data_IF_554142040002
#
_entry.id   IF_554142040002
#
_cell.length_a   1.000
_cell.length_b   1.000
_cell.length_c   1.000
_cell.angle_alpha   90.00
_cell.angle_beta   90.00
_cell.angle_gamma   90.00
#
_symmetry.space_group_name_H-M   'P 1'
#
loop_
_entity.id
_entity.type
_entity.pdbx_description
1 polymer ?
#
# COMPACT_ATOMS: atom_id res chain seq x y z
N UNK A 1 6.62 12.22 -12.85
CA UNK A 1 6.42 10.96 -12.14
C UNK A 1 6.70 11.78 -11.28
N UNK A 2 5.62 11.73 -10.26
CA UNK A 2 6.37 12.03 -8.89
C UNK A 2 6.85 10.70 -8.60
N UNK A 3 8.47 11.31 -7.60
CA UNK A 3 9.28 9.95 -6.70
C UNK A 3 8.24 9.24 -5.59
N UNK A 4 8.23 8.21 -5.57
CA UNK A 4 7.59 7.98 -4.44
C UNK A 4 8.59 7.16 -3.71
N UNK A 5 9.61 8.49 -2.76
CA UNK A 5 10.03 7.76 -1.99
C UNK A 5 9.71 6.76 -0.55
N UNK A 6 9.36 5.67 -1.16
CA UNK A 6 9.25 4.47 -0.57
C UNK A 6 10.69 4.08 -0.13
N UNK A 7 11.15 4.58 1.36
CA UNK A 7 12.14 3.28 1.88
C UNK A 7 12.74 4.42 3.23
N UNK A 8 11.72 3.98 4.06
CA UNK A 8 12.77 4.58 5.39
C UNK A 8 14.49 3.58 6.06
N UNK A 9 14.93 3.41 4.60
CA UNK A 9 16.02 3.40 5.14
C UNK A 9 17.19 4.70 4.60
N UNK A 10 16.95 5.16 5.99
CA UNK A 10 17.96 5.89 6.12
C UNK A 10 19.82 4.50 6.40
N UNK A 11 20.39 5.07 5.57
CA UNK A 11 21.37 4.26 5.27
C UNK A 11 22.20 4.31 6.40
N UNK A 12 22.10 5.02 7.73
CA UNK A 12 23.47 5.46 8.70
C UNK A 12 22.16 5.30 10.12
N UNK A 13 23.33 4.69 11.12
CA UNK A 13 23.06 4.62 12.29
C UNK A 13 22.35 6.01 13.29
N UNK A 14 21.47 6.05 13.87
CA UNK A 14 20.81 7.51 14.09
C UNK A 14 22.04 8.28 15.35
N UNK A 15 22.01 9.38 15.05
CA UNK A 15 23.33 10.28 16.09
C UNK A 15 23.16 11.47 16.80
N UNK A 16 23.84 11.27 18.11
CA UNK A 16 23.88 12.00 19.18
C UNK A 16 23.88 13.28 18.68
N UNK A 17 22.87 14.16 19.15
CA UNK A 17 22.98 15.99 19.65
C UNK A 17 22.57 15.95 20.99
N UNK A 18 23.96 16.64 21.47
CA UNK A 18 23.49 17.32 23.10
C UNK A 18 22.49 18.70 22.84
N UNK A 19 21.50 18.65 23.71
CA UNK A 19 20.57 19.93 23.87
C UNK A 19 20.25 20.35 25.16
N UNK A 20 19.94 21.05 25.70
CA UNK A 20 19.76 21.52 26.84
C UNK A 20 18.01 22.16 26.34
N UNK A 21 17.09 21.54 27.55
CA UNK A 21 15.51 22.54 27.75
C UNK A 21 15.92 23.53 28.19
N UNK A 22 15.26 24.61 27.14
CA UNK A 22 14.74 25.54 27.92
C UNK A 22 13.82 25.84 29.06
N UNK A 23 12.95 24.91 29.41
CA UNK A 23 12.29 25.13 30.71
C UNK A 23 12.62 24.09 31.73
N UNK A 24 13.76 23.52 31.61
CA UNK A 24 14.30 22.88 32.93
C UNK A 24 15.85 23.07 33.01
N UNK A 25 16.53 23.29 32.21
CA UNK A 25 18.01 23.59 31.53
C UNK A 25 18.48 22.05 32.13
N UNK A 26 17.76 21.02 31.76
CA UNK A 26 18.74 19.34 31.85
C UNK A 26 19.23 19.93 30.70
N UNK A 27 20.43 19.51 30.52
CA UNK A 27 21.08 19.13 29.04
C UNK A 27 21.17 17.27 29.26
N UNK A 28 20.66 16.75 27.81
CA UNK A 28 20.58 15.58 27.33
C UNK A 28 20.92 15.42 26.03
N UNK A 29 21.10 14.10 25.83
CA UNK A 29 21.49 13.55 24.07
C UNK A 29 20.32 13.39 23.51
N UNK A 30 19.57 13.59 22.28
CA UNK A 30 18.83 13.32 21.32
C UNK A 30 19.68 12.35 20.34
N UNK A 31 18.82 11.54 19.95
CA UNK A 31 18.77 10.41 18.79
C UNK A 31 18.36 11.04 17.80
N UNK A 32 19.19 11.28 16.36
CA UNK A 32 18.56 12.13 15.27
C UNK A 32 18.87 11.25 13.92
N UNK A 33 17.91 11.11 12.98
CA UNK A 33 18.40 10.29 11.80
C UNK A 33 19.18 11.83 10.73
N UNK A 34 18.35 12.76 10.54
CA UNK A 34 18.28 14.09 10.29
C UNK A 34 18.31 15.23 10.64
N UNK A 35 18.67 16.53 10.65
CA UNK A 35 18.75 17.65 11.24
C UNK A 35 18.75 19.04 10.12
N UNK A 36 17.68 19.57 10.37
CA UNK A 36 17.58 20.86 9.27
C UNK A 36 18.19 21.87 10.13
N UNK A 37 18.78 22.51 9.60
CA UNK A 37 19.38 23.99 9.85
C UNK A 37 19.53 25.18 9.19
N UNK A 38 18.62 26.39 9.74
CA UNK A 38 18.71 27.83 8.60
C UNK A 38 19.87 28.82 9.48
N UNK A 39 20.28 29.23 7.88
CA UNK A 39 21.26 30.21 8.55
C UNK A 39 22.76 29.47 8.31
N UNK A 40 23.60 30.51 8.75
CA UNK A 40 24.83 30.33 9.02
C UNK A 40 25.16 30.48 10.24
N UNK A 41 25.25 28.71 10.92
CA UNK A 41 26.10 28.36 11.89
C UNK A 41 24.44 28.19 12.64
N UNK A 42 22.78 27.64 12.43
CA UNK A 42 21.92 26.86 13.22
C UNK A 42 21.31 28.16 14.15
N UNK A 43 20.86 28.97 13.79
CA UNK A 43 20.45 29.90 14.19
C UNK A 43 18.72 28.96 15.16
N UNK A 44 17.97 27.96 13.40
CA UNK A 44 17.09 27.93 14.09
C UNK A 44 17.68 26.35 13.36
N UNK A 45 17.80 25.09 14.37
CA UNK A 45 17.69 23.59 14.33
C UNK A 45 16.46 22.57 14.45
N UNK A 46 15.86 22.45 13.56
CA UNK A 46 14.62 21.41 13.96
C UNK A 46 15.09 19.71 13.55
N UNK A 47 14.93 19.02 13.95
CA UNK A 47 15.06 17.48 14.11
C UNK A 47 14.15 16.69 12.95
N UNK A 48 13.85 15.36 13.02
CA UNK A 48 13.57 14.80 12.14
C UNK A 48 12.57 14.34 13.18
N UNK A 49 12.16 14.53 14.46
CA UNK A 49 11.30 13.54 15.28
C UNK A 49 11.15 14.52 16.53
N UNK A 50 10.62 14.46 16.63
CA UNK A 50 9.93 15.13 18.24
C UNK A 50 10.77 14.90 19.58
N UNK A 51 11.46 15.74 20.19
CA UNK A 51 12.41 15.88 21.18
C UNK A 51 11.20 16.46 22.57
N UNK A 52 11.59 14.96 23.36
CA UNK A 52 10.98 15.45 24.83
C UNK A 52 11.88 15.47 25.56
N UNK A 53 12.12 16.52 26.53
CA UNK A 53 12.73 16.72 27.81
C UNK A 53 12.90 15.27 28.80
N UNK A 54 13.63 14.70 29.16
CA UNK A 54 13.29 13.70 30.03
C UNK A 54 13.04 13.84 31.35
N UNK A 55 13.46 15.42 31.99
CA UNK A 55 13.40 15.99 32.82
C UNK A 55 11.93 16.01 33.38
N UNK A 56 11.30 17.19 32.75
CA UNK A 56 9.82 17.66 32.67
C UNK A 56 9.26 17.44 31.36
N UNK A 57 9.41 16.94 30.40
CA UNK A 57 8.04 16.17 29.50
C UNK A 57 7.96 17.12 28.57
N UNK A 58 8.73 18.63 28.59
CA UNK A 58 8.19 19.07 27.55
C UNK A 58 8.57 19.17 25.77
N UNK A 59 8.09 19.27 24.80
CA UNK A 59 8.72 18.60 23.55
C UNK A 59 9.17 20.00 22.93
N UNK A 60 10.39 19.62 21.74
CA UNK A 60 11.09 20.59 21.11
C UNK A 60 11.45 21.97 21.66
N UNK A 61 11.14 22.26 22.72
CA UNK A 61 11.44 23.36 23.46
C UNK A 61 12.87 22.96 24.06
N UNK A 62 14.45 23.09 23.05
CA UNK A 62 15.32 23.02 23.33
C UNK A 62 16.10 24.22 22.91
N UNK A 63 17.53 24.28 22.97
CA UNK A 63 18.66 24.96 22.36
C UNK A 63 19.58 23.44 22.23
N UNK A 64 20.39 24.04 20.51
CA UNK A 64 21.66 23.10 21.02
C UNK A 64 22.43 23.53 21.78
N UNK A 65 23.83 22.50 22.12
CA UNK A 65 24.61 23.40 22.88
C UNK A 65 25.96 23.58 22.03
N UNK A 66 26.81 24.19 22.65
CA UNK A 66 28.28 23.45 22.15
C UNK A 66 28.82 22.86 21.70
N UNK A 67 28.90 21.81 22.76
CA UNK A 67 29.05 20.36 22.24
C UNK A 67 27.97 20.02 20.65
N UNK A 68 26.70 19.90 21.29
CA UNK A 68 25.86 19.67 20.36
C UNK A 68 25.98 20.60 18.54
N UNK A 69 26.33 21.83 18.95
CA UNK A 69 26.59 22.50 17.40
C UNK A 69 28.04 21.51 16.76
N UNK A 70 28.83 21.64 17.32
CA UNK A 70 30.43 20.78 17.36
C UNK A 70 29.97 19.40 16.58
N UNK A 71 29.02 18.61 17.06
CA UNK A 71 28.44 17.59 16.39
C UNK A 71 28.03 18.04 14.93
N UNK A 72 27.22 18.80 14.70
CA UNK A 72 26.70 19.08 13.53
C UNK A 72 27.19 19.67 12.41
N UNK A 73 28.49 20.53 13.24
CA UNK A 73 29.67 20.95 12.06
C UNK A 73 30.14 19.64 11.88
N UNK A 74 30.42 18.69 12.77
CA UNK A 74 31.54 17.79 12.31
C UNK A 74 30.58 16.72 11.30
N UNK A 75 29.12 16.77 11.13
CA UNK A 75 28.70 15.88 10.56
C UNK A 75 28.11 16.72 8.99
N UNK A 76 27.90 17.56 8.66
CA UNK A 76 28.18 18.55 7.79
C UNK A 76 29.32 18.68 7.12
N UNK A 77 30.69 18.32 7.60
CA UNK A 77 32.12 18.61 7.09
C UNK A 77 32.41 17.06 6.62
N UNK A 78 32.04 16.10 7.18
CA UNK A 78 31.57 14.59 6.58
C UNK A 78 30.91 14.61 5.64
N UNK A 79 29.57 14.92 5.70
CA UNK A 79 28.74 14.56 4.31
C UNK A 79 29.43 15.36 3.25
N UNK A 80 30.22 16.56 3.40
CA UNK A 80 30.82 17.24 2.21
C UNK A 80 31.85 16.72 1.75
N UNK A 81 32.96 15.89 2.91
CA UNK A 81 34.31 15.69 2.43
C UNK A 81 33.88 14.23 1.89
N UNK A 82 32.34 13.43 1.81
CA UNK A 82 32.22 12.10 1.31
C UNK A 82 31.23 12.68 -0.16
N UNK A 83 31.50 13.52 -0.40
CA UNK A 83 30.35 14.42 -1.38
C UNK A 83 29.06 13.59 -1.29
N UNK A 84 28.18 13.28 -0.31
CA UNK A 84 26.70 13.18 -0.33
C UNK A 84 26.05 14.02 -1.21
N UNK A 85 25.18 13.00 -1.64
CA UNK A 85 23.90 13.47 -2.05
C UNK A 85 22.61 14.03 -1.38
N UNK A 86 22.13 15.28 -1.13
CA UNK A 86 21.42 15.70 -0.62
C UNK A 86 20.11 15.05 0.53
N UNK A 87 20.15 14.00 -0.09
CA UNK A 87 18.95 12.65 -0.14
C UNK A 87 19.88 11.92 1.24
N UNK A 88 20.86 11.99 1.13
CA UNK A 88 21.91 11.04 2.28
C UNK A 88 22.55 12.02 3.39
N UNK A 89 22.37 13.26 3.29
CA UNK A 89 22.98 13.89 4.56
C UNK A 89 22.28 13.60 5.75
N UNK A 90 23.15 13.90 6.62
CA UNK A 90 22.58 13.97 8.45
C UNK A 90 21.96 15.54 8.48
N UNK A 91 22.82 15.98 7.79
CA UNK A 91 22.72 18.19 8.36
C UNK A 91 21.96 18.42 6.94
N UNK A 92 21.10 19.15 7.03
CA UNK A 92 20.44 19.74 5.76
C UNK A 92 20.04 21.47 5.98
N UNK A 93 20.66 22.34 4.93
CA UNK A 93 20.75 23.36 5.57
C UNK A 93 19.57 24.26 5.01
N UNK A 94 18.48 23.44 5.08
CA UNK A 94 16.78 23.94 4.51
C UNK A 94 16.10 23.57 5.53
N UNK A 95 15.06 24.54 5.84
CA UNK A 95 13.99 24.57 6.96
C UNK A 95 12.81 23.03 6.34
N UNK A 96 12.48 22.33 6.51
CA UNK A 96 11.29 21.40 5.97
C UNK A 96 10.41 22.46 5.77
N UNK A 97 9.06 22.22 5.03
CA UNK A 97 8.10 23.10 4.78
C UNK A 97 6.72 21.75 4.25
N UNK A 98 5.71 22.28 4.99
CA UNK A 98 4.69 21.85 4.88
C UNK A 98 4.40 21.65 3.16
N UNK A 99 2.75 20.79 3.00
CA UNK A 99 2.54 20.94 1.00
C UNK A 99 2.12 22.34 0.76
N UNK A 100 1.22 22.93 2.05
CA UNK A 100 0.63 24.08 2.08
C UNK A 100 2.13 25.31 1.67
N UNK A 101 3.60 25.02 1.77
CA UNK A 101 4.45 26.24 2.07
C UNK A 101 4.32 26.19 3.46
N UNK A 102 4.19 26.13 4.71
CA UNK A 102 3.85 26.55 5.75
C UNK A 102 5.64 26.01 6.12
N UNK A 103 6.65 26.60 6.60
CA UNK A 103 7.52 26.76 7.42
C UNK A 103 7.64 25.48 8.41
N UNK A 104 8.14 24.34 8.55
CA UNK A 104 8.65 23.56 9.82
C UNK A 104 9.20 23.80 10.66
N UNK A 105 8.89 24.56 11.96
CA UNK A 105 9.67 25.40 13.05
C UNK A 105 9.95 24.29 14.13
N UNK A 106 9.14 23.41 14.30
CA UNK A 106 9.59 21.99 15.24
C UNK A 106 8.20 20.95 14.83
N UNK A 107 8.55 19.62 15.00
CA UNK A 107 7.70 18.72 14.38
C UNK A 107 6.53 18.84 15.52
N UNK A 108 6.35 18.98 16.66
CA UNK A 108 5.20 19.85 17.37
C UNK A 108 4.20 20.08 16.76
N UNK A 109 4.89 21.43 16.35
CA UNK A 109 4.14 22.72 15.60
C UNK A 109 3.39 22.44 14.32
N UNK A 110 4.12 21.54 13.78
CA UNK A 110 3.89 20.93 12.11
C UNK A 110 2.87 20.06 13.01
N UNK A 111 3.08 19.37 13.70
CA UNK A 111 1.62 17.77 13.83
C UNK A 111 0.51 18.73 14.50
N UNK A 112 0.49 20.08 14.86
CA UNK A 112 -0.22 20.51 15.49
C UNK A 112 -1.09 21.40 14.35
N UNK A 113 -0.60 21.68 13.71
CA UNK A 113 -1.28 22.61 11.93
C UNK A 113 -1.55 21.09 10.77
N UNK A 114 -1.07 20.51 11.38
CA UNK A 114 -1.94 19.18 10.45
C UNK A 114 -3.08 18.39 10.81
N UNK A 115 -3.35 18.17 12.32
CA UNK A 115 -4.08 17.85 12.88
C UNK A 115 -5.43 19.00 13.11
N UNK A 116 -4.93 20.27 13.10
CA UNK A 116 -5.89 21.77 12.67
C UNK A 116 -6.85 21.43 11.19
N UNK A 117 -5.82 21.01 9.99
CA UNK A 117 -6.43 21.35 8.77
C UNK A 117 -7.25 20.13 8.95
N UNK A 118 -6.85 19.06 9.23
CA UNK A 118 -8.08 18.02 9.18
C UNK A 118 -9.23 17.69 9.67
N UNK A 119 -8.87 19.24 10.85
CA UNK A 119 -10.34 19.43 11.73
C UNK A 119 -11.11 20.24 11.00
N UNK A 120 -10.52 21.42 10.08
CA UNK A 120 -10.95 22.58 9.24
C UNK A 120 -11.71 21.85 7.62
N UNK A 121 -10.68 21.48 7.18
CA UNK A 121 -11.26 20.35 5.75
C UNK A 121 -11.29 19.27 5.78
N UNK A 122 -10.38 18.51 6.66
CA UNK A 122 -11.45 16.99 6.58
C UNK A 122 -11.66 15.90 5.52
N UNK A 123 -10.72 16.56 4.56
CA UNK A 123 -10.71 15.71 3.00
C UNK A 123 -9.73 14.72 3.88
N UNK A 124 -10.13 13.63 2.35
CA UNK A 124 -8.94 12.34 2.14
C UNK A 124 -7.87 12.65 1.86
N UNK A 125 -7.38 13.22 1.07
CA UNK A 125 -6.01 13.92 1.43
C UNK A 125 -5.30 14.42 2.65
N UNK A 126 -6.24 15.48 2.87
CA UNK A 126 -5.91 16.30 4.60
C UNK A 126 -5.44 14.99 5.58
N UNK A 127 -6.34 14.00 5.59
CA UNK A 127 -5.92 12.91 6.55
C UNK A 127 -4.47 12.01 6.31
N UNK A 128 -4.49 11.54 4.59
CA UNK A 128 -3.13 11.52 4.47
C UNK A 128 -2.26 11.89 4.69
N UNK A 129 -1.93 13.34 4.57
CA UNK A 129 -0.95 13.85 4.81
C UNK A 129 -0.63 14.17 6.03
N UNK A 130 -1.27 13.88 7.19
CA UNK A 130 -1.11 13.57 8.75
C UNK A 130 -0.65 12.42 9.19
N UNK A 131 -1.09 11.57 8.08
CA UNK A 131 -0.86 9.58 8.58
C UNK A 131 0.38 9.87 7.78
N UNK A 132 1.07 10.20 6.67
CA UNK A 132 2.81 10.16 6.20
C UNK A 132 3.09 11.33 7.39
N UNK A 133 2.81 12.37 7.94
CA UNK A 133 3.49 12.93 8.57
C UNK A 133 4.08 12.35 10.27
N UNK A 134 2.99 11.54 10.03
CA UNK A 134 3.03 10.61 11.54
C UNK A 134 3.78 8.97 11.86
N UNK A 135 3.69 8.30 10.29
CA UNK A 135 4.64 7.58 10.37
C UNK A 135 6.40 8.29 9.75
N UNK A 136 5.99 9.82 9.42
CA UNK A 136 7.93 10.20 9.41
C UNK A 136 8.58 9.99 11.03
N UNK A 137 7.32 10.22 12.19
CA UNK A 137 7.61 10.63 13.70
C UNK A 137 7.74 9.14 14.23
N UNK A 138 7.29 8.33 13.76
CA UNK A 138 7.78 6.74 13.82
C UNK A 138 6.28 6.57 15.43
N UNK A 139 5.00 7.59 14.81
CA UNK A 139 3.95 7.54 15.38
C UNK A 139 2.76 6.80 14.46
N UNK A 140 3.09 5.14 14.14
CA UNK A 140 2.68 4.68 13.16
C UNK A 140 1.77 3.93 14.05
N UNK A 141 0.89 3.69 14.96
CA UNK A 141 -0.48 3.60 15.23
C UNK A 141 -1.28 4.96 14.74
N UNK A 142 -0.66 5.70 15.33
CA UNK A 142 -1.45 6.99 14.40
C UNK A 142 -1.92 7.61 13.02
N UNK A 143 -0.43 7.36 12.60
CA UNK A 143 -0.55 7.02 11.09
C UNK A 143 -1.48 6.15 10.49
N UNK A 144 -1.61 5.13 11.02
CA UNK A 144 -2.61 4.17 10.48
C UNK A 144 -3.75 4.47 10.89
N UNK A 145 -4.24 5.10 11.65
CA UNK A 145 -5.50 5.85 11.94
C UNK A 145 -6.27 6.88 11.17
N UNK A 146 -5.05 7.74 10.91
CA UNK A 146 -5.05 8.73 10.32
C UNK A 146 -5.63 8.00 8.52
N UNK A 147 -4.54 7.01 8.21
CA UNK A 147 -4.77 6.90 6.85
C UNK A 147 -6.12 6.02 6.51
N UNK A 148 -6.80 4.96 7.92
CA UNK A 148 -7.97 4.61 7.65
C UNK A 148 -9.46 5.63 7.04
N UNK A 149 -9.18 7.34 8.12
CA UNK A 149 -10.13 7.69 8.04
C UNK A 149 -9.45 8.88 6.57
N UNK A 150 -8.26 8.43 5.85
CA UNK A 150 -8.34 9.06 4.68
C UNK A 150 -9.06 8.38 3.65
N UNK A 151 -9.35 6.85 3.94
CA UNK A 151 -9.97 6.01 3.14
C UNK A 151 -11.55 5.95 3.43
N UNK A 152 -11.50 6.13 4.58
CA UNK A 152 -12.99 6.74 5.03
C UNK A 152 -13.71 7.65 4.24
N UNK A 153 -13.29 9.19 4.80
CA UNK A 153 -13.53 10.17 3.98
C UNK A 153 -13.77 10.07 2.45
N UNK A 154 -12.77 9.77 2.10
CA UNK A 154 -12.88 9.65 0.30
C UNK A 154 -12.00 8.02 -0.16
N UNK A 155 -12.86 7.24 -0.45
CA UNK A 155 -12.98 5.80 -0.85
C UNK A 155 -11.78 5.63 -1.91
N UNK A 156 -11.37 6.57 -2.68
CA UNK A 156 -10.73 6.83 -3.74
C UNK A 156 -9.13 7.39 -3.47
N UNK A 157 -8.82 7.64 -2.21
CA UNK A 157 -7.77 8.06 -1.42
C UNK A 157 -6.57 6.88 -1.94
N UNK A 158 -6.46 5.85 -2.77
CA UNK A 158 -5.48 5.09 -3.33
C UNK A 158 -4.39 5.20 -2.30
N UNK A 159 -3.57 6.71 -2.25
CA UNK A 159 -2.14 6.30 -1.68
C UNK A 159 -2.57 6.47 0.25
N UNK A 160 -3.50 6.73 0.45
CA UNK A 160 -4.06 6.30 1.60
C UNK A 160 -3.91 4.95 2.33
N UNK A 161 -4.59 3.76 1.34
CA UNK A 161 -5.06 2.65 1.21
C UNK A 161 -3.51 1.61 1.43
N UNK A 162 -2.34 2.59 0.29
CA UNK A 162 -1.36 1.99 -0.16
C UNK A 162 -0.13 2.18 0.95
N UNK A 163 -0.26 3.03 1.72
CA UNK A 163 0.34 3.73 3.03
C UNK A 163 0.19 2.59 4.12
N UNK A 164 -0.67 2.64 4.34
CA UNK A 164 -2.01 1.69 4.95
C UNK A 164 -1.02 -0.11 4.94
N UNK A 165 -1.10 -0.17 3.70
CA UNK A 165 -1.09 -1.78 3.59
C UNK A 165 0.81 -1.93 3.65
N UNK A 166 1.26 -1.00 3.42
CA UNK A 166 2.69 -0.91 3.32
C UNK A 166 3.17 -0.56 4.48
N UNK A 167 2.70 0.04 5.53
CA UNK A 167 2.89 -0.14 7.31
C UNK A 167 2.25 -1.35 7.74
N UNK A 168 1.15 -1.97 7.55
CA UNK A 168 0.81 -3.46 8.23
C UNK A 168 2.01 -4.07 7.27
N UNK A 169 2.32 -4.29 6.35
CA UNK A 169 3.63 -5.29 6.16
C UNK A 169 4.91 -5.10 6.72
N UNK A 170 5.40 -3.45 7.15
CA UNK A 170 6.75 -3.26 7.66
C UNK A 170 6.61 -3.89 9.10
N UNK A 171 5.41 -3.88 9.82
CA UNK A 171 5.24 -3.97 11.10
C UNK A 171 4.95 -5.74 11.24
N UNK A 172 4.66 -6.18 10.08
CA UNK A 172 4.27 -7.66 10.67
C UNK A 172 3.08 -7.88 10.63
N UNK A 173 1.76 -7.30 10.48
CA UNK A 173 0.63 -7.16 10.35
C UNK A 173 0.11 -7.45 8.96
N UNK A 174 0.89 -8.74 8.41
CA UNK A 174 0.52 -8.69 7.46
C UNK A 174 -1.23 -9.01 6.92
N UNK A 175 -1.58 -9.52 7.76
CA UNK A 175 -3.40 -9.79 7.40
C UNK A 175 -4.27 -8.64 7.58
N UNK A 176 -3.58 -7.68 8.17
CA UNK A 176 -4.31 -6.24 8.41
C UNK A 176 -3.83 -5.00 6.24
N UNK A 177 -2.66 -5.52 6.28
CA UNK A 177 -2.67 -5.74 4.69
C UNK A 177 -2.62 -6.17 4.05
N UNK A 178 -2.86 -7.55 3.31
CA UNK A 178 -3.64 -8.01 2.84
C UNK A 178 -5.28 -7.83 2.59
N UNK A 179 -5.94 -7.56 3.85
CA UNK A 179 -7.22 -6.97 3.86
C UNK A 179 -7.61 -5.49 3.55
N UNK A 180 -6.55 -5.04 3.62
CA UNK A 180 -6.96 -3.47 3.03
C UNK A 180 -6.64 -3.50 1.35
N UNK A 181 -5.63 -4.41 0.95
CA UNK A 181 -5.47 -4.54 -0.56
C UNK A 181 -6.82 -5.69 -0.99
N UNK A 182 -6.95 -6.51 -0.29
CA UNK A 182 -8.71 -6.65 -1.07
C UNK A 182 -9.76 -5.83 -0.94
N UNK A 183 -10.04 -5.11 -0.09
CA UNK A 183 -10.60 -3.58 -0.28
C UNK A 183 -10.73 -3.06 -1.50
N UNK A 184 -9.12 -2.88 -1.47
CA UNK A 184 -9.01 -1.82 -2.58
C UNK A 184 -9.53 -2.66 -3.92
N UNK A 185 -8.82 -4.16 -4.15
CA UNK A 185 -9.41 -4.61 -5.28
C UNK A 185 -10.91 -4.90 -5.63
N UNK A 186 -11.53 -5.14 -4.34
CA UNK A 186 -12.64 -5.45 -4.70
C UNK A 186 -13.85 -4.10 -5.07
N UNK A 187 -13.30 -3.01 -4.49
CA UNK A 187 -13.38 -1.67 -5.32
C UNK A 187 -12.61 -1.39 -6.27
N UNK A 188 -11.88 -2.07 -6.99
CA UNK A 188 -10.66 -1.13 -8.03
C UNK A 188 -12.21 -1.80 -9.54
N UNK A 189 -12.59 -2.46 -10.16
CA UNK A 189 -14.06 -2.74 -11.06
C UNK A 189 -14.88 -1.21 -11.03
N UNK A 190 -15.20 -0.64 -9.88
CA UNK A 190 -15.63 0.66 -10.04
C UNK A 190 -15.32 1.89 -10.47
N UNK A 191 -13.67 1.63 -10.46
CA UNK A 191 -12.95 2.69 -10.25
C UNK A 191 -12.95 3.72 -11.10
N UNK A 192 -13.31 4.96 -12.01
CA UNK A 192 -13.27 5.55 -12.88
C UNK A 192 -11.94 5.85 -14.00
N UNK A 193 -11.56 5.32 -15.50
CA UNK A 193 -10.52 5.47 -16.30
C UNK A 193 -8.96 5.97 -15.67
N UNK A 194 -9.42 7.77 -15.55
CA UNK A 194 -7.99 8.36 -14.98
C UNK A 194 -7.46 8.05 -13.34
N UNK A 195 -8.48 7.17 -12.56
CA UNK A 195 -7.93 6.85 -11.24
C UNK A 195 -7.49 5.89 -11.55
N UNK A 196 -7.72 4.57 -12.46
CA UNK A 196 -7.62 3.34 -12.41
C UNK A 196 -6.22 2.92 -12.77
N UNK A 197 -5.18 3.56 -13.60
CA UNK A 197 -3.94 3.25 -13.63
C UNK A 197 -3.35 3.74 -12.12
N UNK A 198 -3.60 4.71 -11.47
CA UNK A 198 -2.91 4.71 -10.38
C UNK A 198 -3.64 3.48 -9.49
N UNK A 199 -4.85 3.30 -9.08
CA UNK A 199 -5.05 2.61 -8.44
C UNK A 199 -4.01 1.07 -8.66
N UNK A 200 -4.02 1.08 -9.94
CA UNK A 200 -3.31 -0.92 -10.50
C UNK A 200 -1.75 -1.21 -9.90
N UNK A 201 -1.06 0.17 -10.29
CA UNK A 201 0.26 0.55 -9.60
C UNK A 201 -0.06 0.44 -8.17
N UNK A 202 -0.71 0.88 -7.47
CA UNK A 202 -0.72 0.81 -5.80
C UNK A 202 -1.01 -0.58 -5.63
N UNK A 203 -1.65 -1.27 -6.37
CA UNK A 203 -2.38 -2.32 -5.95
C UNK A 203 -1.58 -3.41 -6.68
N UNK A 204 -0.55 -3.46 -7.46
CA UNK A 204 0.49 -4.29 -8.10
C UNK A 204 1.64 -4.32 -6.97
N UNK A 205 1.78 -3.63 -6.97
CA UNK A 205 3.44 -3.00 -5.65
C UNK A 205 3.27 -3.78 -4.39
N UNK A 206 1.87 -2.97 -3.77
CA UNK A 206 1.67 -4.16 -2.86
C UNK A 206 1.24 -5.75 -2.39
N UNK A 207 0.87 -6.06 -3.80
CA UNK A 207 0.60 -7.65 -4.05
C UNK A 207 2.32 -8.39 -3.97
N UNK A 208 3.25 -7.59 -4.61
CA UNK A 208 4.03 -7.91 -4.79
C UNK A 208 5.39 -7.94 -3.72
N UNK A 209 4.37 -7.19 -2.80
CA UNK A 209 5.01 -7.61 -1.31
C UNK A 209 4.74 -7.97 -0.33
N UNK A 210 3.48 -9.02 -0.50
CA UNK A 210 3.20 -10.35 0.27
C UNK A 210 4.53 -11.10 -0.30
N UNK A 211 4.91 -11.37 0.75
CA UNK A 211 5.64 -12.80 1.10
C UNK A 211 4.95 -14.39 1.25
N UNK A 212 5.35 -14.59 -0.60
CA UNK A 212 4.16 -15.81 -0.58
C UNK A 212 5.01 -16.91 -0.46
N UNK A 213 6.30 -16.62 0.49
CA UNK A 213 7.01 -18.49 0.59
C UNK A 213 6.21 -18.18 2.56
N UNK A 214 5.97 -17.15 2.74
CA UNK A 214 5.45 -17.06 3.89
C UNK A 214 3.69 -17.66 3.99
N UNK A 215 3.22 -17.21 3.26
CA UNK A 215 2.13 -17.22 2.80
C UNK A 215 1.46 -16.98 1.75
N UNK A 216 0.90 -18.52 1.63
CA UNK A 216 0.65 -18.78 -0.08
C UNK A 216 -0.53 -17.79 -0.69
N UNK A 217 -0.53 -17.21 -1.54
CA UNK A 217 -2.04 -16.55 -1.94
C UNK A 217 -2.13 -16.51 -3.18
N UNK A 218 -3.19 -16.52 -3.75
CA UNK A 218 -3.17 -16.28 -5.35
C UNK A 218 -4.29 -15.09 -5.50
N UNK A 219 -4.21 -14.33 -6.70
CA UNK A 219 -4.76 -13.49 -7.39
C UNK A 219 -5.91 -14.35 -8.35
N UNK A 220 -7.48 -14.28 -7.91
CA UNK A 220 -8.70 -14.38 -8.93
C UNK A 220 -8.81 -13.10 -9.34
N UNK A 221 -8.75 -13.08 -10.87
CA UNK A 221 -9.20 -12.47 -11.91
C UNK A 221 -10.60 -12.73 -12.83
N UNK A 222 -11.50 -12.08 -12.96
CA UNK A 222 -12.62 -12.43 -13.65
C UNK A 222 -12.74 -11.33 -14.24
N UNK A 223 -12.69 -11.05 -16.09
CA UNK A 223 -13.02 -9.91 -17.17
C UNK A 223 -13.62 -11.17 -18.09
N UNK A 224 -14.12 -9.53 -18.91
CA UNK A 224 -14.47 -9.50 -20.72
C UNK A 224 -13.09 -10.09 -21.35
N UNK A 225 -13.30 -10.83 -22.41
CA UNK A 225 -12.34 -11.11 -23.05
C UNK A 225 -13.01 -11.49 -24.90
N UNK A 226 -13.56 -10.15 -24.67
CA UNK A 226 -14.10 -9.46 -26.51
C UNK A 226 -15.71 -10.24 -26.29
N UNK A 227 -16.00 -10.63 -27.77
CA UNK A 227 -17.62 -11.50 -28.05
C UNK A 227 -17.06 -12.18 -29.71
N UNK A 228 -17.95 -12.76 -29.18
CA UNK A 228 -18.50 -14.03 -30.12
C UNK A 228 -20.30 -14.16 -30.73
N UNK A 229 -20.47 -13.60 -31.28
CA UNK A 229 -21.80 -14.00 -32.22
C UNK A 229 -22.32 -12.95 -31.01
N UNK A 230 -22.16 -11.51 -30.75
CA UNK A 230 -23.28 -11.19 -30.22
C UNK A 230 -23.14 -11.12 -28.76
N UNK A 231 -22.30 -11.97 -27.95
CA UNK A 231 -22.65 -12.64 -26.50
C UNK A 231 -21.04 -12.51 -26.27
N UNK A 232 -20.95 -11.35 -25.16
CA UNK A 232 -19.76 -11.12 -24.44
C UNK A 232 -18.86 -12.71 -23.88
N UNK A 233 -17.65 -12.60 -23.86
CA UNK A 233 -17.07 -13.93 -23.27
C UNK A 233 -16.57 -13.21 -21.93
N UNK A 234 -16.63 -14.08 -20.77
CA UNK A 234 -16.12 -13.60 -19.71
C UNK A 234 -15.20 -14.89 -19.79
N UNK A 235 -14.27 -14.66 -18.91
CA UNK A 235 -12.83 -15.64 -18.33
C UNK A 235 -13.03 -14.88 -16.41
N UNK A 236 -12.58 -16.31 -16.22
CA UNK A 236 -12.39 -16.31 -14.81
C UNK A 236 -11.01 -17.35 -15.06
N UNK A 237 -10.18 -16.71 -13.89
CA UNK A 237 -9.02 -17.75 -14.20
C UNK A 237 -7.97 -17.08 -12.51
N UNK A 238 -7.10 -17.74 -12.10
CA UNK A 238 -6.05 -17.10 -11.02
C UNK A 238 -4.92 -17.49 -11.21
N UNK A 239 -4.06 -16.85 -10.58
CA UNK A 239 -2.61 -16.77 -10.55
C UNK A 239 -1.81 -16.71 -9.07
N UNK A 240 -0.95 -17.61 -8.72
CA UNK A 240 -0.16 -17.58 -7.74
C UNK A 240 0.95 -16.36 -6.91
N UNK A 241 0.79 -15.76 -6.36
CA UNK A 241 1.58 -14.48 -6.04
C UNK A 241 3.24 -14.75 -6.76
N UNK A 242 3.34 -15.84 -5.75
CA UNK A 242 4.81 -16.49 -6.77
C UNK A 242 5.24 -16.30 -7.87
N UNK A 243 4.26 -16.67 -8.60
CA UNK A 243 4.82 -16.83 -10.07
C UNK A 243 4.44 -15.74 -10.82
N UNK A 244 3.79 -14.61 -10.48
CA UNK A 244 4.07 -13.34 -11.00
C UNK A 244 5.15 -12.48 -10.94
N UNK A 245 6.10 -12.87 -12.28
CA UNK A 245 7.31 -12.40 -12.65
C UNK A 245 7.51 -10.84 -12.50
N UNK A 246 6.20 -10.39 -12.88
CA UNK A 246 6.27 -8.61 -13.13
C UNK A 246 5.22 -8.04 -12.48
N UNK A 247 5.48 -6.84 -11.78
CA UNK A 247 4.65 -6.11 -11.03
C UNK A 247 3.74 -5.13 -12.01
N UNK A 248 4.95 -4.53 -13.37
CA UNK A 248 4.70 -3.80 -14.09
C UNK A 248 3.15 -4.93 -14.98
N UNK A 249 3.18 -5.88 -15.62
CA UNK A 249 2.60 -6.81 -16.20
C UNK A 249 1.47 -7.19 -15.85
N UNK A 250 1.61 -7.37 -13.85
CA UNK A 250 0.55 -7.40 -13.12
C UNK A 250 -0.51 -5.66 -13.05
N UNK A 251 0.32 -4.77 -13.51
CA UNK A 251 -0.12 -3.40 -12.95
C UNK A 251 -0.91 -3.25 -14.74
N UNK A 252 -0.46 -3.45 -15.62
CA UNK A 252 -1.05 -3.22 -17.02
C UNK A 252 -2.74 -4.42 -17.20
N UNK A 253 -1.76 -5.78 -16.21
CA UNK A 253 -3.05 -6.19 -16.41
C UNK A 253 -4.56 -5.82 -15.80
N UNK A 254 -4.49 -5.48 -14.09
CA UNK A 254 -5.33 -4.65 -13.73
C UNK A 254 -5.76 -3.03 -13.95
N UNK A 255 -5.13 -2.32 -14.92
CA UNK A 255 -5.66 -1.12 -16.00
C UNK A 255 -6.52 -1.93 -16.82
N UNK A 256 -6.73 -2.77 -17.08
CA UNK A 256 -7.34 -3.39 -18.44
C UNK A 256 -8.82 -3.23 -17.72
N UNK A 257 -9.95 -2.46 -19.22
CA UNK A 257 -11.08 -2.23 -18.99
C UNK A 257 -11.61 -3.88 -19.30
N UNK A 258 -13.10 -3.65 -18.61
CA UNK A 258 -13.32 -4.90 -18.60
C UNK A 258 -13.23 -5.65 -17.76
N UNK A 259 -12.36 -5.46 -16.15
CA UNK A 259 -11.77 -5.97 -15.53
C UNK A 259 -13.62 -6.11 -14.75
N UNK A 260 -14.22 -7.42 -14.30
CA UNK A 260 -15.27 -7.44 -13.50
C UNK A 260 -15.30 -8.33 -11.49
N UNK A 261 -14.08 -8.79 -11.23
CA UNK A 261 -14.02 -9.10 -10.27
C UNK A 261 -12.51 -9.49 -10.02
N UNK A 262 -12.12 -8.89 -8.81
CA UNK A 262 -10.05 -9.36 -8.61
C UNK A 262 -10.63 -9.54 -6.79
N UNK A 263 -10.16 -10.83 -6.61
CA UNK A 263 -9.80 -10.92 -4.83
C UNK A 263 -8.44 -12.03 -5.08
N UNK A 264 -7.64 -11.35 -3.49
CA UNK A 264 -6.71 -12.60 -3.37
C UNK A 264 -7.37 -13.92 -2.14
N UNK A 265 -6.87 -15.00 -2.60
CA UNK A 265 -7.38 -15.85 -1.77
C UNK A 265 -6.12 -16.92 -1.31
N UNK A 266 -6.16 -17.80 -0.67
CA UNK A 266 -5.34 -18.97 0.17
C UNK A 266 -5.12 -20.28 -0.99
N UNK A 267 -6.32 -20.33 -1.73
CA UNK A 267 -6.65 -21.24 -2.54
C UNK A 267 -5.47 -21.18 -3.98
N UNK A 268 -4.57 -21.87 -4.23
CA UNK A 268 -3.64 -21.85 -5.12
C UNK A 268 -3.85 -22.62 -6.19
N UNK A 269 -3.91 -22.48 -7.62
CA UNK A 269 -4.02 -23.13 -8.74
C UNK A 269 -3.25 -24.37 -8.94
N UNK A 270 -4.05 -25.16 -9.46
CA UNK A 270 -3.14 -26.68 -9.55
C UNK A 270 -2.57 -26.71 -10.55
N UNK A 271 -2.64 -26.35 -11.90
CA UNK A 271 -2.21 -26.13 -12.92
C UNK A 271 -1.55 -24.46 -13.28
N UNK A 272 -0.48 -24.67 -14.35
CA UNK A 272 -0.40 -23.37 -14.80
C UNK A 272 -2.09 -22.72 -15.92
N UNK A 273 -2.44 -21.59 -15.49
CA UNK A 273 -3.26 -20.81 -15.93
C UNK A 273 -3.27 -20.05 -17.02
N UNK A 274 -4.38 -19.47 -16.86
CA UNK A 274 -4.77 -18.34 -18.49
C UNK A 274 -3.66 -17.76 -18.21
N UNK A 275 -4.28 -16.72 -16.40
CA UNK A 275 -4.00 -15.53 -16.10
C UNK A 275 -2.35 -15.79 -15.66
N UNK A 276 -2.02 -16.43 -15.47
CA UNK A 276 0.02 -17.14 -15.25
C UNK A 276 0.67 -16.29 -16.64
N UNK A 277 -0.36 -17.28 -17.66
CA UNK A 277 0.64 -16.80 -19.05
C UNK A 277 0.51 -15.58 -19.60
N UNK A 278 -0.59 -14.88 -19.12
CA UNK A 278 -0.50 -13.40 -19.19
C UNK A 278 0.01 -12.63 -19.02
N UNK A 279 0.48 -13.01 -17.70
CA UNK A 279 1.28 -12.24 -17.03
C UNK A 279 2.85 -12.82 -16.71
N UNK A 280 3.23 -13.43 -17.81
CA UNK A 280 4.42 -13.63 -17.90
C UNK A 280 4.64 -13.67 -19.54
N UNK A 281 3.95 -12.70 -20.39
CA UNK A 281 4.42 -12.07 -21.51
C UNK A 281 4.17 -12.70 -22.68
N UNK A 282 3.14 -14.20 -23.07
CA UNK A 282 2.82 -15.18 -23.43
C UNK A 282 1.56 -14.09 -24.36
N UNK A 283 1.25 -12.43 -24.40
CA UNK A 283 0.29 -12.04 -24.48
C UNK A 283 -0.48 -12.29 -26.00
N UNK A 284 0.59 -13.08 -27.13
CA UNK A 284 -0.40 -13.72 -28.33
C UNK A 284 -1.02 -15.12 -28.20
N UNK A 285 -0.70 -15.82 -27.29
CA UNK A 285 -1.49 -16.98 -27.27
C UNK A 285 -2.75 -17.09 -26.59
N UNK A 286 -3.97 -15.74 -27.33
CA UNK A 286 -4.98 -16.73 -27.00
C UNK A 286 -5.47 -17.95 -26.84
N UNK A 287 -5.32 -19.00 -26.34
CA UNK A 287 -6.27 -20.22 -26.02
C UNK A 287 -7.33 -20.23 -27.12
N UNK A 288 -7.37 -21.25 -28.16
CA UNK A 288 -8.50 -21.22 -28.89
C UNK A 288 -9.78 -20.99 -27.97
N UNK A 289 -10.81 -20.28 -28.18
CA UNK A 289 -11.88 -20.44 -27.44
C UNK A 289 -12.88 -21.67 -27.62
N UNK A 290 -12.87 -23.01 -27.05
CA UNK A 290 -13.16 -24.20 -27.13
C UNK A 290 -14.95 -23.78 -26.62
N UNK A 291 -15.57 -23.06 -27.53
CA UNK A 291 -16.92 -23.11 -27.30
C UNK A 291 -17.40 -24.66 -27.26
N UNK A 292 -17.67 -24.38 -26.13
CA UNK A 292 -18.30 -25.88 -25.62
C UNK A 292 -19.13 -26.65 -26.83
N UNK A 293 -19.06 -27.36 -27.78
CA UNK A 293 -19.60 -27.43 -28.60
C UNK A 293 -21.40 -27.90 -27.63
N UNK A 294 -22.25 -27.36 -28.43
CA UNK A 294 -23.59 -27.87 -27.67
C UNK A 294 -23.92 -28.86 -27.46
N UNK A 295 -23.91 -29.32 -26.23
CA UNK A 295 -24.64 -30.65 -25.52
C UNK A 295 -24.64 -31.79 -26.60
N UNK A 296 -24.52 -32.40 -27.84
CA UNK A 296 -24.67 -33.41 -28.83
C UNK A 296 -26.03 -33.72 -28.00
N UNK A 297 -26.97 -33.53 -29.28
CA UNK A 297 -28.21 -34.26 -28.74
C UNK A 297 -28.38 -35.46 -28.21
N UNK A 298 -28.87 -36.16 -26.61
CA UNK A 298 -28.29 -37.17 -26.06
C UNK A 298 -28.85 -38.25 -26.92
N UNK A 299 -27.98 -39.34 -26.98
CA UNK A 299 -28.47 -40.68 -27.66
C UNK A 299 -29.03 -40.93 -27.35
N UNK A 300 -30.17 -42.42 -28.82
CA UNK A 300 -31.28 -42.93 -28.26
C UNK A 300 -30.94 -43.87 -26.77
N UNK A 301 -29.68 -44.34 -26.89
CA UNK A 301 -29.62 -45.23 -25.66
C UNK A 301 -29.61 -44.16 -24.47
N UNK A 302 -28.91 -42.77 -24.91
CA UNK A 302 -29.16 -41.85 -22.89
C UNK A 302 -30.61 -41.58 -22.82
N UNK A 303 -31.24 -40.90 -23.55
CA UNK A 303 -32.84 -40.78 -23.67
C UNK A 303 -33.33 -42.12 -23.59
N UNK A 304 -32.91 -43.41 -23.44
CA UNK A 304 -34.01 -44.41 -23.21
C UNK A 304 -33.58 -44.46 -21.50
N UNK A 305 -32.25 -44.47 -21.57
CA UNK A 305 -31.48 -44.43 -20.10
C UNK A 305 -32.53 -43.75 -18.97
N UNK A 306 -32.29 -42.05 -19.53
CA UNK A 306 -33.31 -40.86 -18.66
C UNK A 306 -34.67 -41.30 -18.24
N UNK A 307 -35.62 -41.60 -19.39
CA UNK A 307 -36.85 -42.40 -19.74
C UNK A 307 -36.94 -43.62 -18.08
N UNK A 308 -36.05 -44.71 -18.60
CA UNK A 308 -35.94 -45.70 -17.67
C UNK A 308 -36.13 -44.97 -16.13
N UNK A 309 -35.11 -44.40 -15.51
CA UNK A 309 -34.53 -43.55 -14.49
C UNK A 309 -35.66 -43.18 -14.38
N UNK A 310 -36.22 -41.99 -14.30
CA UNK A 310 -37.56 -40.97 -14.37
C UNK A 310 -38.47 -42.01 -13.87
N UNK A 311 -38.89 -43.49 -14.64
CA UNK A 311 -40.21 -44.18 -14.14
C UNK A 311 -39.74 -44.98 -12.65
N UNK A 312 -38.42 -45.51 -12.58
CA UNK A 312 -37.76 -46.01 -11.37
C UNK A 312 -38.25 -45.02 -10.27
N UNK A 313 -37.82 -43.32 -10.30
CA UNK A 313 -37.96 -42.39 -9.83
C UNK A 313 -39.70 -42.44 -9.28
N UNK A 314 -40.66 -42.12 -10.15
CA UNK A 314 -41.40 -42.41 -10.12
C UNK A 314 -42.57 -43.68 -9.18
N UNK A 315 -41.66 -44.42 -9.59
CA UNK A 315 -42.73 -46.00 -8.98
C UNK A 315 -41.70 -45.51 -7.31
N UNK A 316 -40.81 -45.23 -6.94
CA UNK A 316 -40.14 -44.56 -5.81
C UNK A 316 -41.11 -44.07 -5.28
N UNK A 317 -41.79 -42.64 -5.77
CA UNK A 317 -42.37 -41.93 -4.98
C UNK A 317 -44.18 -42.66 -4.34
N UNK A 318 -44.71 -43.02 -5.44
CA UNK A 318 -45.56 -43.81 -5.07
C UNK A 318 -45.62 -44.92 -4.27
N UNK A 319 -44.41 -45.35 -3.89
CA UNK A 319 -44.38 -46.18 -2.72
C UNK A 319 -44.56 -45.98 -1.34
N UNK A 320 -43.55 -44.66 -1.54
CA UNK A 320 -43.65 -43.93 -0.08
C UNK A 320 -44.57 -42.94 0.42
N UNK A 321 -45.33 -42.93 -0.89
CA UNK A 321 -46.89 -42.30 -0.55
C UNK A 321 -48.01 -42.95 -0.01
N UNK A 322 -47.70 -44.67 -0.12
CA UNK A 322 -48.46 -45.25 0.75
C UNK A 322 -48.19 -46.33 1.65
N UNK A 323 -47.09 -45.74 2.25
CA UNK A 323 -46.97 -46.06 3.89
C UNK A 323 -47.43 -44.87 4.88
#
# INVERSE_FOLDING_TARGET
>A
MPQQVTTKQFPHEPFGVQVCCLRCEATFEQKVDQVFVEGEFGKRVVFDRITVCPKCGVADEFRVTGFGSTTLVAAMLADAAEARELAQKRVLPALPHLWDGTTVESPTRALEHLREHTETVGSGESWRRLGNYLDRLDRTDEACDAWRRAVAVDERECEAAASLANSAFRYGRFQEGIDTVQELLRRFPECPGPQRATVSHFAAAIICQIDSDVRPIALDATWHDGEVNGQAIVRASSVAISDVASFEDLAKFLEREGLLALRLTDELPEEDTQLSALLSGDLDERPPIRVAAAPSAPSKKQRAEKKRKRKLQELSRKKNRRK
#
